data_IF_221315123236
#
_entry.id   IF_221315123236
#
_cell.length_a   1.000
_cell.length_b   1.000
_cell.length_c   1.000
_cell.angle_alpha   90.00
_cell.angle_beta   90.00
_cell.angle_gamma   90.00
#
_symmetry.space_group_name_H-M   'P 1'
#
loop_
_entity.id
_entity.type
_entity.pdbx_description
1 polymer ?
#
# COMPACT_ATOMS: atom_id res chain seq x y z
N UNK A 1 18.91 -7.05 2.13
CA UNK A 1 17.63 -6.12 1.34
C UNK A 1 16.99 -6.44 0.14
N UNK A 2 18.18 -6.80 -0.75
CA UNK A 2 17.40 -7.45 -2.11
C UNK A 2 16.07 -8.57 -1.70
N UNK A 3 16.43 -9.30 -0.47
CA UNK A 3 15.53 -10.56 -0.52
C UNK A 3 14.15 -9.93 0.03
N UNK A 4 14.77 -8.99 1.04
CA UNK A 4 13.54 -8.21 1.25
C UNK A 4 12.08 -7.44 0.68
N UNK A 5 12.71 -6.81 -0.19
CA UNK A 5 12.37 -6.16 -1.33
C UNK A 5 11.69 -6.71 -2.49
N UNK A 6 12.46 -8.25 -2.40
CA UNK A 6 11.51 -9.34 -3.37
C UNK A 6 10.23 -10.09 -2.64
N UNK A 7 10.65 -10.24 -1.29
CA UNK A 7 9.36 -10.91 -0.49
C UNK A 7 7.93 -9.86 -0.63
N UNK A 8 8.46 -8.13 -0.65
CA UNK A 8 7.56 -7.17 -0.50
C UNK A 8 6.78 -7.15 -2.28
N UNK A 9 7.59 -7.15 -2.93
CA UNK A 9 7.06 -7.44 -4.17
C UNK A 9 6.17 -8.79 -4.82
N UNK A 10 6.35 -9.87 -4.21
CA UNK A 10 5.97 -10.99 -4.45
C UNK A 10 4.43 -10.75 -3.77
N UNK A 11 4.52 -10.11 -2.39
CA UNK A 11 2.86 -10.09 -1.40
C UNK A 11 2.42 -8.91 -2.42
N UNK A 12 3.03 -7.85 -2.66
CA UNK A 12 2.47 -6.92 -3.62
C UNK A 12 1.54 -7.13 -4.74
N UNK A 13 2.56 -8.11 -5.72
CA UNK A 13 2.45 -8.33 -6.90
C UNK A 13 1.39 -9.64 -6.93
N UNK A 14 1.07 -10.42 -5.83
CA UNK A 14 0.39 -10.96 -5.63
C UNK A 14 -1.51 -10.60 -5.47
N UNK A 15 -0.75 -9.59 -4.88
CA UNK A 15 -2.51 -8.59 -4.80
C UNK A 15 -3.22 -7.85 -5.85
N UNK A 16 -2.04 -7.75 -6.86
CA UNK A 16 -2.16 -6.77 -7.69
C UNK A 16 -2.80 -7.84 -8.91
N UNK A 17 -2.46 -8.82 -9.04
CA UNK A 17 -2.61 -10.15 -9.79
C UNK A 17 -4.62 -10.32 -9.42
N UNK A 18 -4.80 -10.89 -8.43
CA UNK A 18 -5.81 -11.38 -7.81
C UNK A 18 -6.56 -10.76 -7.82
N UNK A 19 -6.36 -8.96 -7.57
CA UNK A 19 -7.31 -7.88 -7.77
C UNK A 19 -7.88 -7.36 -9.55
N UNK A 20 -6.88 -7.94 -10.18
CA UNK A 20 -7.11 -7.23 -11.42
C UNK A 20 -7.72 -8.82 -12.13
N UNK A 21 -7.53 -9.88 -11.83
CA UNK A 21 -7.73 -11.08 -12.12
C UNK A 21 -9.95 -11.14 -11.63
N UNK A 22 -10.07 -10.30 -10.71
CA UNK A 22 -11.46 -10.02 -10.12
C UNK A 22 -12.03 -11.35 -9.33
N UNK A 23 -10.77 -11.91 -8.73
CA UNK A 23 -10.47 -12.68 -7.60
C UNK A 23 -10.56 -12.16 -6.37
N UNK A 24 -10.88 -13.34 -5.42
CA UNK A 24 -10.51 -12.83 -3.78
C UNK A 24 -9.01 -13.47 -3.71
N UNK A 25 -8.03 -12.78 -2.46
CA UNK A 25 -7.37 -13.38 -2.01
C UNK A 25 -7.13 -14.40 -1.42
N UNK A 26 -6.15 -15.48 -1.62
CA UNK A 26 -6.44 -16.82 -0.93
C UNK A 26 -6.44 -16.64 0.52
N UNK A 27 -6.93 -17.59 1.11
CA UNK A 27 -7.13 -17.60 2.85
C UNK A 27 -8.16 -15.82 3.07
N UNK A 28 -8.67 -15.10 2.12
CA UNK A 28 -9.34 -13.84 2.64
C UNK A 28 -10.58 -14.67 2.28
N UNK A 29 -11.35 -15.14 3.28
CA UNK A 29 -13.21 -15.30 3.24
C UNK A 29 -13.88 -14.64 2.90
N UNK A 30 -14.81 -14.79 1.73
CA UNK A 30 -15.81 -13.83 1.63
C UNK A 30 -16.79 -13.27 2.83
N UNK A 31 -16.61 -12.10 2.86
CA UNK A 31 -17.30 -11.14 3.69
C UNK A 31 -16.41 -11.21 5.14
N UNK A 32 -15.08 -11.68 4.84
CA UNK A 32 -13.98 -11.37 5.86
C UNK A 32 -13.54 -9.81 5.85
N UNK A 33 -12.58 -9.51 7.33
CA UNK A 33 -12.10 -8.29 7.05
C UNK A 33 -11.17 -7.81 6.20
N UNK A 34 -10.29 -8.84 5.25
CA UNK A 34 -9.66 -9.05 4.32
C UNK A 34 -10.10 -8.02 3.11
N UNK A 35 -11.21 -8.72 3.01
CA UNK A 35 -12.63 -9.30 2.16
C UNK A 35 -13.18 -7.36 1.98
N UNK A 36 -13.69 -7.10 3.19
CA UNK A 36 -14.18 -5.62 2.97
C UNK A 36 -12.60 -4.90 3.00
N UNK A 37 -11.46 -4.51 3.14
CA UNK A 37 -10.52 -3.92 2.69
C UNK A 37 -10.32 -3.77 1.31
N UNK A 38 -10.28 -5.11 0.63
CA UNK A 38 -10.12 -5.01 -0.61
C UNK A 38 -10.86 -4.90 -2.02
N UNK A 39 -12.44 -4.79 -1.21
CA UNK A 39 -13.53 -3.90 -1.84
C UNK A 39 -13.74 -3.18 -1.68
N UNK A 40 -13.04 -1.84 -0.45
CA UNK A 40 -13.45 -0.85 -0.50
C UNK A 40 -13.14 0.49 -1.53
N UNK A 41 -13.27 1.35 -1.64
CA UNK A 41 -12.80 2.24 -2.68
C UNK A 41 -10.86 2.72 -2.18
N UNK A 42 -10.38 2.34 -0.87
CA UNK A 42 -9.36 2.85 -0.91
C UNK A 42 -8.08 1.39 -1.50
N UNK A 43 -8.84 0.64 -2.11
CA UNK A 43 -8.29 -0.95 -2.73
C UNK A 43 -7.76 -0.23 -4.22
N UNK A 44 -8.31 0.77 -4.32
CA UNK A 44 -7.86 1.73 -5.86
C UNK A 44 -7.39 2.62 -5.65
N UNK A 45 -6.35 2.93 -6.43
CA UNK A 45 -5.75 4.83 -6.87
C UNK A 45 -5.95 5.13 -8.36
N UNK A 46 -6.22 5.88 -8.58
CA UNK A 46 -5.99 6.17 -9.94
C UNK A 46 -6.55 4.93 -10.93
N UNK A 47 -7.74 4.45 -10.64
CA UNK A 47 -7.84 3.23 -11.56
C UNK A 47 -7.26 2.24 -11.29
N UNK A 48 -5.87 2.08 -10.71
CA UNK A 48 -4.97 1.00 -10.43
C UNK A 48 -5.61 0.18 -8.83
N UNK A 49 -5.20 -1.14 -8.91
CA UNK A 49 -4.73 -1.46 -7.74
C UNK A 49 -3.90 -0.95 -6.54
N UNK A 50 -4.48 -0.24 -5.66
CA UNK A 50 -3.56 0.11 -4.44
C UNK A 50 -2.10 -0.91 -3.84
N UNK A 51 -2.00 -1.86 -4.40
CA UNK A 51 -0.99 -2.81 -4.30
C UNK A 51 -0.29 -2.88 -5.51
N UNK A 52 -0.75 -2.43 -7.18
CA UNK A 52 0.35 -2.15 -7.73
C UNK A 52 1.59 -1.14 -7.10
N UNK A 53 1.49 0.00 -6.45
CA UNK A 53 2.15 0.97 -6.45
C UNK A 53 3.15 0.51 -5.42
N UNK A 54 2.78 -0.52 -4.76
CA UNK A 54 3.59 -1.11 -3.34
C UNK A 54 4.61 -1.58 -4.34
N UNK A 55 3.63 -2.68 -5.11
CA UNK A 55 4.71 -3.42 -6.00
C UNK A 55 6.12 -2.66 -6.81
N UNK A 56 5.63 -1.48 -7.60
CA UNK A 56 6.33 -0.52 -7.99
C UNK A 56 7.46 -0.25 -7.16
N UNK A 57 7.40 0.76 -5.67
CA UNK A 57 8.24 0.75 -5.35
C UNK A 57 9.25 -0.28 -4.34
N UNK A 58 8.44 -1.53 -4.26
CA UNK A 58 9.20 -2.66 -4.00
C UNK A 58 10.56 -3.02 -4.92
N UNK A 59 10.12 -2.70 -6.18
CA UNK A 59 10.37 -3.11 -7.36
C UNK A 59 11.90 -1.86 -7.62
N UNK A 60 11.32 -0.87 -7.45
CA UNK A 60 12.50 0.18 -7.34
C UNK A 60 13.50 0.10 -6.01
N UNK A 61 13.51 -0.12 -5.01
CA UNK A 61 13.95 -0.23 -4.01
C UNK A 61 15.16 -1.78 -4.60
N UNK A 62 14.41 -2.33 -4.97
CA UNK A 62 15.63 -3.85 -5.19
C UNK A 62 16.22 -4.06 -6.57
N UNK A 63 15.84 -3.03 -7.48
CA UNK A 63 16.63 -2.64 -8.47
C UNK A 63 17.63 -1.34 -8.27
N UNK A 64 17.11 -0.40 -7.47
CA UNK A 64 18.69 0.24 -6.81
C UNK A 64 19.38 -0.65 -6.59
N UNK A 65 18.93 -1.85 -5.33
CA UNK A 65 20.30 -2.36 -4.50
C UNK A 65 20.99 -3.61 -5.59
N UNK A 66 20.12 -3.65 -6.40
CA UNK A 66 20.74 -4.54 -7.41
C UNK A 66 21.97 -3.71 -8.44
N UNK A 67 21.83 -2.55 -8.60
CA UNK A 67 22.27 -1.44 -9.19
C UNK A 67 23.69 -0.92 -8.73
N UNK A 68 24.12 -1.53 -7.37
CA UNK A 68 24.91 -0.70 -6.65
C UNK A 68 24.74 0.28 -5.97
N UNK A 69 24.48 0.66 -4.27
CA UNK A 69 24.12 1.31 -3.35
C UNK A 69 25.29 2.92 -3.63
N UNK A 70 25.40 3.55 -4.48
CA UNK A 70 25.97 5.24 -4.16
C UNK A 70 25.20 5.71 -3.07
N UNK A 71 25.82 6.67 -2.72
CA UNK A 71 25.20 7.61 -1.69
C UNK A 71 23.43 8.47 -2.02
N UNK A 72 24.05 8.63 -3.64
CA UNK A 72 22.42 8.91 -4.18
C UNK A 72 21.60 8.32 -4.08
N UNK A 73 21.78 6.80 -4.95
CA UNK A 73 20.70 5.62 -4.81
C UNK A 73 20.30 4.95 -3.88
N UNK A 74 20.98 5.34 -2.68
CA UNK A 74 20.69 5.35 -1.00
C UNK A 74 19.77 5.93 -0.19
N UNK A 75 20.02 7.14 -1.03
CA UNK A 75 19.07 8.10 -0.41
C UNK A 75 17.09 8.36 -1.03
N UNK A 76 17.68 7.73 -2.18
CA UNK A 76 16.36 6.94 -3.10
C UNK A 76 15.81 6.50 -2.80
N UNK A 77 16.58 5.37 -2.60
CA UNK A 77 15.63 4.05 -2.02
C UNK A 77 14.93 4.21 -0.60
N UNK A 78 15.73 4.99 0.26
CA UNK A 78 15.71 5.21 1.85
C UNK A 78 14.06 6.23 1.47
N UNK A 79 13.89 7.42 0.78
CA UNK A 79 12.72 8.33 0.19
C UNK A 79 11.66 7.25 0.58
N UNK A 80 12.05 6.40 -0.84
CA UNK A 80 11.07 5.70 -1.46
C UNK A 80 10.36 4.69 -0.28
N UNK A 81 11.26 3.64 0.66
CA UNK A 81 11.22 3.27 1.57
C UNK A 81 10.00 3.89 3.02
N UNK A 82 10.33 4.77 3.35
CA UNK A 82 9.93 5.87 4.16
C UNK A 82 8.47 6.35 3.69
N UNK A 83 8.38 6.51 2.39
CA UNK A 83 7.07 6.82 2.09
C UNK A 83 6.11 5.79 2.02
N UNK A 84 6.62 4.80 1.66
CA UNK A 84 5.90 3.28 1.48
C UNK A 84 5.41 2.86 2.90
N UNK A 85 6.19 3.38 3.86
CA UNK A 85 6.10 2.58 5.32
C UNK A 85 4.51 3.99 6.01
N UNK A 86 4.80 5.68 5.71
CA UNK A 86 3.70 6.22 5.83
C UNK A 86 2.67 6.31 5.01
N UNK A 87 2.43 5.83 3.80
CA UNK A 87 1.64 5.52 3.26
C UNK A 87 0.85 4.10 3.72
N UNK A 88 1.96 3.18 4.26
CA UNK A 88 0.86 1.88 4.52
C UNK A 88 0.45 2.17 5.73
N UNK A 89 1.08 2.91 6.59
CA UNK A 89 0.44 3.41 8.05
C UNK A 89 -0.98 3.75 8.12
N UNK A 90 -0.85 5.14 6.96
CA UNK A 90 -2.28 5.59 6.47
C UNK A 90 -3.30 4.56 6.31
N UNK A 91 -2.55 3.60 5.19
CA UNK A 91 -3.87 2.55 4.97
C UNK A 91 -4.22 1.97 6.34
N UNK A 92 -3.56 1.80 6.66
CA UNK A 92 -3.91 0.77 7.94
C UNK A 92 -4.45 1.33 8.84
N UNK A 93 -4.56 2.45 9.31
CA UNK A 93 -5.26 3.59 10.23
C UNK A 93 -6.88 3.95 9.40
N UNK A 94 -7.03 4.11 8.13
CA UNK A 94 -8.38 3.96 7.49
C UNK A 94 -8.91 2.68 7.82
N UNK A 95 -7.75 1.38 7.73
CA UNK A 95 -8.76 0.15 7.99
C UNK A 95 -9.24 0.11 9.31
N UNK A 96 -8.44 0.61 10.38
CA UNK A 96 -8.89 0.35 11.63
C UNK A 96 -9.80 1.33 12.17
N UNK A 97 -10.10 2.74 11.55
CA UNK A 97 -10.95 4.00 11.85
C UNK A 97 -12.31 3.94 11.53
N UNK A 98 -11.88 3.46 9.47
CA UNK A 98 -12.85 3.63 8.75
C UNK A 98 -14.05 2.53 8.28
N UNK A 99 -12.75 1.37 7.54
CA UNK A 99 -13.45 0.38 7.49
C UNK A 99 -14.23 -0.79 8.37
N UNK A 100 -12.82 -0.41 9.72
CA UNK A 100 -13.23 -1.43 11.18
C UNK A 100 -13.14 -2.95 10.73
N UNK A 101 -11.84 -2.77 9.63
CA UNK A 101 -11.62 -4.05 9.39
C UNK A 101 -9.87 -4.37 8.82
N UNK A 102 -9.44 -5.43 8.63
CA UNK A 102 -8.45 -5.87 8.58
C UNK A 102 -7.88 -6.96 8.00
N UNK A 103 -6.68 -6.11 6.61
CA UNK A 103 -6.39 -7.18 5.73
C UNK A 103 -5.02 -7.70 6.64
N UNK A 104 -5.06 -9.26 6.61
CA UNK A 104 -3.61 -9.73 6.25
C UNK A 104 -2.56 -9.51 5.97
N UNK A 105 -2.39 -9.54 4.23
CA UNK A 105 -1.62 -8.85 3.39
C UNK A 105 -1.36 -7.10 3.55
N UNK A 106 -2.17 -6.71 3.71
CA UNK A 106 -1.95 -5.26 3.67
C UNK A 106 -1.00 -5.28 4.87
N UNK A 107 -1.19 -5.87 6.02
CA UNK A 107 -0.37 -5.65 7.44
C UNK A 107 1.15 -6.00 7.06
N UNK A 108 1.03 -7.53 6.54
CA UNK A 108 2.57 -8.05 6.03
C UNK A 108 3.05 -7.25 4.95
N UNK A 109 2.07 -6.62 4.01
CA UNK A 109 3.53 -5.54 3.04
C UNK A 109 3.95 -4.82 3.73
N UNK A 110 3.02 -4.26 5.20
CA UNK A 110 3.54 -2.80 5.78
C UNK A 110 4.52 -3.62 6.39
N UNK A 111 4.27 -4.17 7.36
CA UNK A 111 5.54 -5.08 8.12
C UNK A 111 6.98 -5.06 7.18
N UNK A 112 7.11 -5.78 5.85
CA UNK A 112 7.89 -5.71 5.21
C UNK A 112 8.48 -4.51 4.61
N UNK A 113 7.52 -3.58 4.42
CA UNK A 113 8.58 -1.91 4.56
C UNK A 113 8.97 -1.81 5.40
N UNK A 114 8.40 -1.71 6.77
CA UNK A 114 9.53 -1.16 8.33
C UNK A 114 10.56 -1.96 8.14
N UNK A 115 10.85 -3.40 8.29
CA UNK A 115 11.80 -4.36 7.79
C UNK A 115 12.41 -3.88 6.63
N UNK A 116 12.31 -3.02 5.58
CA UNK A 116 13.11 -2.85 4.40
C UNK A 116 13.64 -1.31 4.80
N UNK A 117 13.06 -0.66 5.29
CA UNK A 117 13.52 0.84 5.85
C UNK A 117 14.57 0.60 7.05
N UNK A 118 14.36 -0.15 7.94
CA UNK A 118 15.16 -0.50 9.30
C UNK A 118 16.42 -1.32 8.56
N UNK A 119 16.83 -2.05 7.39
CA UNK A 119 17.93 -2.34 6.50
C UNK A 119 18.23 -1.56 6.06
N UNK A 120 17.88 -0.79 5.94
CA UNK A 120 18.37 0.28 4.60
C UNK A 120 18.96 1.61 5.69
N UNK A 121 18.75 1.65 6.98
CA UNK A 121 18.99 2.62 7.48
C UNK A 121 20.18 2.18 8.33
N UNK A 122 20.06 0.71 8.78
CA UNK A 122 21.74 -0.18 8.72
C UNK A 122 22.71 -0.26 8.18
N UNK A 123 21.56 -0.68 6.51
CA UNK A 123 23.02 -0.33 5.31
C UNK A 123 24.30 0.76 5.68
N UNK A 124 22.85 1.95 5.55
CA UNK A 124 23.59 3.46 5.52
C UNK A 124 24.57 3.63 6.54
N UNK A 125 24.58 3.15 7.70
CA UNK A 125 25.47 2.97 8.37
C UNK A 125 26.85 2.40 8.38
N UNK A 126 26.64 0.86 7.97
CA UNK A 126 27.39 0.13 7.29
C UNK A 126 28.59 1.01 6.38
N UNK A 127 27.73 1.62 5.28
CA UNK A 127 28.35 1.79 4.28
C UNK A 127 29.23 3.57 4.45
N UNK A 128 28.78 4.20 5.12
CA UNK A 128 29.40 5.40 5.76
C UNK A 128 30.60 5.27 6.63
N UNK A 129 30.73 3.92 7.31
CA UNK A 129 32.07 4.04 7.93
C UNK A 129 32.29 4.87 9.28
N UNK A 130 33.33 5.40 9.16
CA UNK A 130 33.51 6.38 10.04
C UNK A 130 32.76 7.99 9.44
N UNK A 131 32.35 8.45 8.55
CA UNK A 131 31.56 9.31 7.93
C UNK A 131 29.85 8.97 7.56
N UNK A 132 29.29 9.34 8.32
CA UNK A 132 27.85 8.78 7.93
C UNK A 132 27.36 9.39 6.57
N UNK A 133 26.64 8.38 5.60
CA UNK A 133 26.72 8.75 4.16
C UNK A 133 25.49 10.15 4.47
N UNK A 134 25.05 10.18 5.35
CA UNK A 134 24.17 11.47 5.35
C UNK A 134 23.80 11.84 6.90
N UNK A 135 24.05 13.35 6.84
CA UNK A 135 23.84 13.85 8.61
C UNK A 135 22.09 13.29 9.15
N UNK A 136 22.11 12.99 10.63
CA UNK A 136 20.93 12.31 11.22
C UNK A 136 19.63 13.17 10.73
N UNK A 137 19.70 14.68 11.06
CA UNK A 137 18.46 15.14 10.09
C UNK A 137 18.52 15.81 9.44
N UNK A 138 19.37 15.48 8.59
CA UNK A 138 19.00 15.20 7.01
C UNK A 138 17.89 14.03 6.52
N UNK A 139 18.08 12.69 7.66
CA UNK A 139 17.79 11.47 7.55
C UNK A 139 16.29 11.71 7.88
N UNK A 140 16.15 12.01 8.87
CA UNK A 140 14.81 12.33 9.57
C UNK A 140 14.09 13.57 8.38
N UNK A 141 14.52 14.34 8.59
CA UNK A 141 13.82 15.34 7.32
C UNK A 141 13.25 14.75 6.16
N UNK A 142 14.04 14.17 5.54
CA UNK A 142 13.70 13.76 4.35
C UNK A 142 13.00 12.28 3.91
N UNK A 143 13.02 11.48 5.62
CA UNK A 143 12.33 10.42 5.35
C UNK A 143 10.67 10.92 6.33
N UNK A 144 10.80 11.85 6.55
CA UNK A 144 9.14 12.64 6.92
C UNK A 144 8.85 13.41 6.08
N UNK A 145 9.81 13.92 5.39
CA UNK A 145 9.18 14.83 4.14
C UNK A 145 8.67 13.35 2.76
N UNK A 146 8.95 12.48 3.01
CA UNK A 146 8.90 11.09 2.23
C UNK A 146 7.52 10.50 2.32
N UNK A 147 7.98 10.18 3.88
CA UNK A 147 6.52 9.71 4.70
C UNK A 147 4.79 10.73 4.52
N UNK A 148 5.83 12.02 5.17
CA UNK A 148 4.19 12.63 4.77
C UNK A 148 3.88 13.32 3.24
N UNK A 149 4.43 13.05 2.36
CA UNK A 149 4.22 13.33 1.27
C UNK A 149 3.38 12.11 0.28
N UNK A 150 3.95 10.98 0.80
CA UNK A 150 2.93 10.02 0.75
C UNK A 150 1.59 9.99 1.56
N UNK A 151 1.73 10.50 2.00
CA UNK A 151 0.00 10.49 2.74
C UNK A 151 -0.70 11.36 1.80
N UNK A 152 -0.22 12.59 1.99
CA UNK A 152 -0.96 13.95 1.13
C UNK A 152 -1.58 13.84 0.42
N UNK A 153 -0.35 13.37 -0.86
CA UNK A 153 -0.86 12.80 -2.13
C UNK A 153 -1.70 11.55 -1.96
N UNK A 154 -1.28 10.53 -1.22
CA UNK A 154 -2.88 9.64 -1.16
C UNK A 154 -4.21 9.90 -0.86
N UNK A 155 -4.25 10.34 0.40
CA UNK A 155 -5.20 11.60 0.45
C UNK A 155 -5.75 12.47 0.01
N UNK A 156 -5.36 13.18 -0.91
CA UNK A 156 -5.45 13.88 -2.11
C UNK A 156 -6.15 13.35 -3.12
N UNK A 157 -5.68 12.39 -3.96
CA UNK A 157 -5.83 11.00 -4.90
C UNK A 157 -7.42 10.57 -3.70
N UNK A 158 -7.58 10.20 -3.32
CA UNK A 158 -8.95 9.78 -2.44
C UNK A 158 -9.85 10.69 -2.26
N UNK A 159 -9.88 11.96 -1.83
CA UNK A 159 -10.57 12.91 -1.55
C UNK A 159 -11.07 13.37 -3.14
N UNK A 160 -9.99 13.57 -3.71
CA UNK A 160 -10.36 13.89 -5.24
C UNK A 160 -11.38 13.24 -6.45
N UNK A 161 -11.32 11.90 -6.13
CA UNK A 161 -12.26 11.02 -6.21
C UNK A 161 -13.28 10.25 -5.61
N UNK A 162 -14.21 11.08 -5.86
CA UNK A 162 -15.77 10.96 -4.87
C UNK A 162 -16.57 9.45 -5.33
N UNK A 163 -15.73 9.98 -7.28
CA UNK A 163 -16.33 8.19 -7.60
C UNK A 163 -17.12 6.87 -6.64
N UNK A 164 -16.42 6.65 -6.38
CA UNK A 164 -16.05 5.70 -5.11
C UNK A 164 -17.26 5.64 -3.69
N UNK A 165 -18.21 6.34 -4.00
CA UNK A 165 -19.14 6.62 -3.32
C UNK A 165 -20.02 5.55 -3.59
N UNK A 166 -19.87 4.08 -4.10
CA UNK A 166 -20.10 2.81 -4.42
C UNK A 166 -21.44 2.89 -3.34
N UNK A 167 -20.92 3.12 -1.68
CA UNK A 167 -22.61 2.73 -1.06
C UNK A 167 -23.93 3.28 -1.55
N UNK A 168 -23.54 4.69 -1.73
CA UNK A 168 -24.74 5.78 -2.04
C UNK A 168 -25.57 5.15 -3.56
N UNK A 169 -24.69 5.27 -4.37
CA UNK A 169 -24.74 4.28 -5.85
C UNK A 169 -25.21 3.09 -5.99
N UNK A 170 -24.49 1.93 -4.77
CA UNK A 170 -25.82 0.73 -4.76
C UNK A 170 -27.00 0.91 -3.96
N UNK A 171 -26.91 1.55 -2.94
CA UNK A 171 -28.13 1.88 -2.30
C UNK A 171 -29.37 2.43 -3.12
N UNK A 172 -29.19 3.57 -3.74
CA UNK A 172 -29.74 4.08 -5.04
C UNK A 172 -30.59 2.87 -6.10
N UNK A 173 -29.41 2.33 -6.74
CA UNK A 173 -29.44 1.31 -7.27
C UNK A 173 -30.37 0.07 -7.07
N UNK A 174 -29.83 -0.58 -5.72
CA UNK A 174 -30.91 -1.38 -4.84
C UNK A 174 -32.08 -0.74 -4.52
N UNK A 175 -32.05 0.23 -4.42
CA UNK A 175 -33.85 0.83 -4.22
C UNK A 175 -34.62 1.42 -5.52
N UNK A 176 -34.02 1.56 -6.61
CA UNK A 176 -34.67 1.33 -7.80
C UNK A 176 -34.81 0.07 -8.20
N UNK A 177 -34.16 -0.74 -8.31
CA UNK A 177 -34.23 -2.31 -8.76
C UNK A 177 -35.38 -2.86 -7.59
N UNK A 178 -35.36 -3.13 -6.65
CA UNK A 178 -36.60 -3.26 -5.92
C UNK A 178 -38.08 -3.05 -5.78
N UNK A 179 -38.21 -1.46 -6.43
CA UNK A 179 -39.22 -0.54 -7.10
C UNK A 179 -40.02 -1.61 -8.18
N UNK A 180 -38.65 -1.95 -9.15
CA UNK A 180 -39.00 -2.19 -10.06
C UNK A 180 -39.75 -3.60 -10.33
N UNK A 181 -39.68 -4.17 -8.75
CA UNK A 181 -39.75 -5.76 -8.71
C UNK A 181 -38.93 -6.85 -9.09
N UNK A 182 -38.08 -6.02 -8.88
CA UNK A 182 -36.60 -6.88 -9.37
C UNK A 182 -36.37 -8.07 -8.61
N UNK A 183 -35.88 -9.19 -8.41
CA UNK A 183 -35.32 -10.04 -6.79
C UNK A 183 -34.10 -10.38 -7.66
N UNK A 184 -33.03 -9.82 -6.51
CA UNK A 184 -31.54 -10.16 -6.51
C UNK A 184 -31.37 -11.49 -6.43
N UNK A 185 -31.31 -12.61 -7.28
CA UNK A 185 -30.60 -14.36 -6.67
C UNK A 185 -28.77 -13.58 -5.95
N UNK A 186 -28.71 -13.34 -4.86
CA UNK A 186 -27.17 -13.19 -4.69
C UNK A 186 -27.23 -14.57 -3.60
N UNK A 187 -25.96 -15.41 -3.76
CA UNK A 187 -25.94 -16.36 -3.06
C UNK A 187 -25.20 -15.68 -1.63
N UNK A 188 -26.12 -15.43 -0.78
CA UNK A 188 -25.18 -15.20 0.64
C UNK A 188 -24.78 -16.43 1.19
N UNK A 189 -23.85 -16.76 0.80
CA UNK A 189 -22.59 -17.64 1.54
C UNK A 189 -21.44 -17.16 2.27
#
# INVERSE_FOLDING_TARGET
MIAVAAAGLVVAGYLTVTKLMGGSAAFCTAGGGCDAVQSSRYATMLGVPTALWGALAYAAVGGLATAGLTAARWQAAFAIAAGTVGFSAYLTWISASVIRAFCGYCLTSGAVAVVLLAVLIWRGRALGGRRPLARPARLVTLGAAAAIGAIVVGAGIYAANPESSEPAYREALAGHLTARGMIMYGAFT
#
